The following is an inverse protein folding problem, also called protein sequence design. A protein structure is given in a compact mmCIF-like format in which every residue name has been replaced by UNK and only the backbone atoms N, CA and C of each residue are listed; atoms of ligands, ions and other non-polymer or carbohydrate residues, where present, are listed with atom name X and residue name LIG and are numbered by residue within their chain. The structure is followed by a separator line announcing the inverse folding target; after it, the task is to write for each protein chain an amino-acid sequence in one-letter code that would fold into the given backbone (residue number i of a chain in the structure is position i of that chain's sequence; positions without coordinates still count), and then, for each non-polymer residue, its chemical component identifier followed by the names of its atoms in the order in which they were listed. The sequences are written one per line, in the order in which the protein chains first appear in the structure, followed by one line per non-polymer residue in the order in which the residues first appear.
data_IF_818051088570
#
_entry.id   IF_818051088570
#
_cell.length_a   1.000
_cell.length_b   1.000
_cell.length_c   1.000
_cell.angle_alpha   90.00
_cell.angle_beta   90.00
_cell.angle_gamma   90.00
#
_symmetry.space_group_name_H-M   'P 1'
#
loop_
_entity.id
_entity.type
_entity.pdbx_description
1 polymer ?
#
# COMPACT_ATOMS: atom_id res chain seq x y z
N UNK A 1 -1.94 5.30 39.90
CA UNK A 1 -1.44 3.91 39.36
C UNK A 1 -1.31 3.63 37.89
N UNK A 2 -0.08 4.26 37.64
CA UNK A 2 0.52 3.57 36.07
C UNK A 2 0.23 2.59 35.63
N UNK A 3 -0.74 2.30 34.54
CA UNK A 3 -0.79 0.89 34.10
C UNK A 3 0.33 1.09 33.13
N UNK A 4 1.91 0.72 33.31
CA UNK A 4 2.55 0.98 32.26
C UNK A 4 2.04 -0.79 31.26
N UNK A 5 1.74 0.13 30.21
CA UNK A 5 2.09 -1.16 28.81
C UNK A 5 2.57 -2.19 28.73
N UNK A 6 2.25 -3.62 29.74
CA UNK A 6 3.56 -4.43 29.33
C UNK A 6 3.58 -4.78 28.53
N UNK A 7 5.22 -4.42 27.40
CA UNK A 7 5.13 -4.97 26.06
C UNK A 7 4.89 -6.48 25.96
N UNK A 8 4.34 -6.83 25.19
CA UNK A 8 4.50 -8.29 25.25
C UNK A 8 5.44 -9.09 24.21
N UNK A 9 6.38 -9.73 24.87
CA UNK A 9 7.39 -9.94 24.39
C UNK A 9 7.28 -11.80 24.45
N UNK A 10 7.83 -12.64 23.04
CA UNK A 10 7.84 -13.92 22.81
C UNK A 10 8.94 -14.61 22.94
N UNK A 11 8.97 -15.71 23.34
CA UNK A 11 10.40 -16.62 23.23
C UNK A 11 9.92 -18.11 22.68
N UNK A 12 10.85 -18.91 22.46
CA UNK A 12 10.60 -20.01 21.10
C UNK A 12 11.47 -20.84 21.78
N UNK A 13 11.55 -21.87 22.35
CA UNK A 13 12.12 -23.51 22.81
C UNK A 13 12.44 -23.88 22.06
N UNK A 14 13.28 -24.38 21.39
CA UNK A 14 13.90 -25.40 21.12
C UNK A 14 14.65 -26.72 21.39
N UNK A 15 15.11 -27.53 20.73
CA UNK A 15 16.40 -28.58 21.71
C UNK A 15 17.26 -28.52 22.18
N UNK A 16 17.96 -27.01 21.98
CA UNK A 16 19.24 -26.53 22.30
C UNK A 16 18.49 -25.53 23.40
N UNK A 17 18.16 -24.17 23.46
CA UNK A 17 18.06 -23.25 24.03
C UNK A 17 16.64 -22.58 24.10
N UNK A 18 16.20 -21.56 24.86
CA UNK A 18 15.32 -20.48 24.72
C UNK A 18 15.85 -19.65 23.47
N UNK A 19 15.10 -19.21 22.66
CA UNK A 19 15.89 -17.99 21.65
C UNK A 19 14.84 -16.55 21.78
N UNK A 20 15.42 -15.94 22.01
CA UNK A 20 14.35 -14.39 21.98
C UNK A 20 14.36 -13.54 20.61
N UNK A 21 13.04 -13.37 20.19
CA UNK A 21 13.94 -12.90 18.75
C UNK A 21 14.57 -11.30 18.52
N UNK A 22 14.10 -10.86 19.45
CA UNK A 22 14.47 -9.11 19.59
C UNK A 22 15.92 -9.46 19.66
N UNK A 23 16.94 -9.82 20.49
CA UNK A 23 18.29 -10.93 20.70
C UNK A 23 18.54 -11.78 19.50
N UNK A 24 18.11 -12.15 18.51
CA UNK A 24 18.78 -12.82 17.65
C UNK A 24 19.03 -12.34 16.49
N UNK A 25 20.53 -12.68 15.82
CA UNK A 25 20.86 -12.02 14.77
C UNK A 25 20.42 -12.21 13.65
N UNK A 26 19.48 -13.69 13.62
CA UNK A 26 19.19 -14.11 12.47
C UNK A 26 18.17 -13.84 11.84
N UNK A 27 17.06 -13.33 13.06
CA UNK A 27 15.92 -12.52 12.38
C UNK A 27 15.85 -11.73 11.87
N UNK A 28 14.08 -12.12 11.25
CA UNK A 28 13.90 -10.97 9.68
C UNK A 28 12.33 -11.01 10.11
N UNK A 29 12.26 -9.98 9.82
CA UNK A 29 10.99 -9.23 9.87
C UNK A 29 10.65 -8.29 9.18
N UNK A 30 9.13 -8.70 8.15
CA UNK A 30 8.87 -8.06 6.79
C UNK A 30 7.67 -7.58 7.02
N UNK A 31 6.95 -6.86 6.54
CA UNK A 31 5.10 -6.84 5.81
C UNK A 31 4.92 -7.57 4.60
N UNK A 32 3.90 -8.77 5.14
CA UNK A 32 3.54 -9.31 4.03
C UNK A 32 3.32 -8.37 2.76
N UNK A 33 3.69 -8.73 1.27
CA UNK A 33 3.07 -8.26 0.12
C UNK A 33 3.00 -6.22 0.60
N UNK A 34 3.28 -5.85 1.44
CA UNK A 34 2.99 -4.95 2.21
C UNK A 34 1.82 -4.22 3.01
N UNK A 35 1.02 -5.37 2.99
CA UNK A 35 -0.11 -5.03 3.84
C UNK A 35 0.17 -4.77 5.18
N UNK A 36 -0.87 -5.05 6.17
CA UNK A 36 -0.53 -4.81 7.91
C UNK A 36 -0.49 -6.43 8.02
N UNK A 37 0.08 -7.37 7.68
CA UNK A 37 0.59 -8.37 8.39
C UNK A 37 1.93 -8.16 8.33
N UNK A 38 2.06 -8.70 9.80
CA UNK A 38 3.82 -8.67 9.82
C UNK A 38 4.00 -10.21 10.21
N UNK A 39 5.75 -10.06 9.35
CA UNK A 39 6.28 -11.35 9.86
C UNK A 39 7.43 -11.46 10.25
N UNK A 40 7.42 -12.19 11.11
CA UNK A 40 8.99 -12.48 12.08
C UNK A 40 9.53 -14.02 12.01
N UNK A 41 10.39 -13.92 10.78
CA UNK A 41 11.05 -15.21 10.73
C UNK A 41 12.17 -15.57 11.77
N UNK A 42 12.28 -16.75 12.92
CA UNK A 42 13.39 -17.20 13.64
C UNK A 42 13.72 -18.15 13.59
N UNK A 43 15.44 -18.40 13.07
CA UNK A 43 15.88 -19.49 12.69
C UNK A 43 16.34 -19.83 13.80
N UNK A 44 15.83 -21.33 13.89
CA UNK A 44 16.29 -21.96 14.92
C UNK A 44 16.68 -23.59 14.74
N UNK A 45 17.09 -24.30 15.77
CA UNK A 45 17.67 -25.87 14.96
C UNK A 45 16.67 -26.28 14.23
N UNK A 46 17.06 -27.26 13.11
CA UNK A 46 16.28 -27.74 12.55
C UNK A 46 14.98 -26.84 11.31
N UNK A 47 15.02 -25.72 11.39
CA UNK A 47 13.73 -24.78 10.69
C UNK A 47 13.77 -23.70 11.10
N UNK A 48 12.77 -23.14 10.91
CA UNK A 48 12.13 -21.78 11.33
C UNK A 48 10.92 -21.74 12.24
N UNK A 49 10.53 -20.51 13.64
CA UNK A 49 9.97 -20.86 13.67
C UNK A 49 8.76 -19.40 13.76
N UNK A 50 8.08 -19.38 12.89
CA UNK A 50 7.45 -18.14 12.27
C UNK A 50 6.30 -17.28 12.67
N UNK A 51 6.31 -16.24 13.33
CA UNK A 51 5.24 -15.43 13.73
C UNK A 51 4.72 -14.81 12.52
N UNK A 52 3.39 -14.71 12.77
CA UNK A 52 2.33 -13.54 12.31
C UNK A 52 1.54 -12.34 12.99
N UNK A 53 1.30 -11.22 12.80
CA UNK A 53 0.93 -10.77 13.57
C UNK A 53 -0.14 -9.54 13.00
N UNK A 54 -1.32 -9.42 13.25
CA UNK A 54 -2.16 -8.57 12.55
C UNK A 54 -3.79 -8.00 13.86
N UNK A 55 -4.11 -7.12 12.94
CA UNK A 55 -5.52 -6.85 13.71
C UNK A 55 -7.04 -7.30 12.90
N UNK A 56 -7.81 -7.62 13.49
CA UNK A 56 -8.70 -7.96 13.51
C UNK A 56 -9.91 -7.26 14.54
N UNK A 57 -11.40 -6.32 12.96
CA UNK A 57 -12.39 -5.91 13.31
C UNK A 57 -12.90 -6.68 14.87
N UNK A 58 -12.96 -7.47 14.73
CA UNK A 58 -14.00 -8.67 15.38
C UNK A 58 -14.19 -8.50 16.77
N UNK A 59 -15.26 -8.52 17.74
CA UNK A 59 -15.07 -8.13 18.96
C UNK A 59 -14.53 -7.06 19.49
N UNK A 60 -14.97 -6.05 18.83
CA UNK A 60 -13.94 -4.47 19.12
C UNK A 60 -12.68 -4.44 19.17
N UNK A 61 -12.33 -5.38 18.26
CA UNK A 61 -10.72 -5.05 17.92
C UNK A 61 -9.85 -6.42 18.67
N UNK A 62 -9.12 -7.37 17.96
CA UNK A 62 -7.98 -8.28 18.49
C UNK A 62 -6.80 -8.09 17.80
N UNK A 63 -5.83 -8.26 18.55
CA UNK A 63 -4.50 -8.63 17.72
C UNK A 63 -3.94 -9.74 17.80
N UNK A 64 -4.11 -10.62 17.04
CA UNK A 64 -3.98 -12.11 16.46
C UNK A 64 -2.57 -12.17 16.22
N UNK A 65 -1.97 -13.27 16.94
CA UNK A 65 -0.55 -13.79 16.78
C UNK A 65 -0.51 -15.03 16.47
N UNK A 66 -0.23 -15.50 14.91
CA UNK A 66 -0.07 -16.90 14.53
C UNK A 66 1.55 -17.44 14.88
N UNK A 67 2.09 -17.98 15.65
CA UNK A 67 3.33 -19.15 15.97
C UNK A 67 3.21 -20.11 14.93
N UNK A 68 3.57 -20.52 14.00
CA UNK A 68 3.47 -21.34 13.19
C UNK A 68 5.61 -22.22 12.93
N UNK A 69 5.15 -23.55 13.73
CA UNK A 69 6.37 -24.28 13.79
C UNK A 69 6.68 -24.81 11.77
N UNK A 70 7.82 -24.28 11.54
CA UNK A 70 8.20 -24.59 10.28
C UNK A 70 10.03 -25.89 10.31
N UNK A 71 9.57 -26.03 12.10
CA UNK A 71 11.21 -27.04 12.01
C UNK A 71 10.82 -28.68 11.86
N UNK A 72 11.55 -29.59 12.19
CA UNK A 72 11.29 -31.20 11.78
C UNK A 72 10.86 -31.39 13.38
N UNK A 73 10.97 -30.50 14.53
CA UNK A 73 10.66 -30.88 15.83
C UNK A 73 10.06 -29.61 16.52
N UNK A 74 9.27 -30.54 17.32
CA UNK A 74 8.35 -29.71 18.67
C UNK A 74 8.93 -28.92 18.82
N UNK A 75 8.34 -27.38 19.12
CA UNK A 75 8.78 -26.22 19.95
C UNK A 75 8.38 -26.05 21.00
N UNK A 76 8.22 -24.79 22.09
CA UNK A 76 7.57 -24.71 22.82
C UNK A 76 7.53 -23.09 23.10
N UNK A 77 6.45 -22.46 23.04
CA UNK A 77 6.56 -20.63 22.58
C UNK A 77 6.18 -20.56 24.00
N UNK A 78 6.48 -18.83 24.76
CA UNK A 78 6.19 -18.16 25.70
C UNK A 78 5.63 -17.50 25.01
N UNK A 79 4.97 -16.38 25.99
CA UNK A 79 4.72 -15.39 25.73
C UNK A 79 4.27 -14.88 27.24
N UNK A 80 5.35 -13.31 27.27
CA UNK A 80 5.40 -12.80 28.86
C UNK A 80 4.05 -12.12 29.61
N UNK A 81 2.69 -12.31 28.95
CA UNK A 81 1.24 -12.09 29.73
C UNK A 81 0.63 -13.42 29.54
N UNK A 82 -0.39 -12.93 30.40
CA UNK A 82 -0.90 -14.20 30.96
C UNK A 82 -2.53 -13.67 30.37
N UNK A 83 -2.95 -12.74 29.72
CA UNK A 83 -4.43 -11.95 29.23
C UNK A 83 -4.27 -12.36 27.79
N UNK A 84 -3.67 -13.07 27.49
CA UNK A 84 -3.36 -13.63 26.07
C UNK A 84 -4.75 -14.77 26.02
N UNK A 85 -5.64 -14.70 25.16
CA UNK A 85 -6.58 -15.50 24.63
C UNK A 85 -6.11 -16.51 24.39
N UNK A 86 -6.66 -18.23 24.43
CA UNK A 86 -6.11 -18.58 23.20
C UNK A 86 -7.29 -20.07 23.12
N UNK A 87 -7.32 -20.84 22.43
CA UNK A 87 -8.23 -21.99 22.64
C UNK A 87 -7.53 -23.03 22.61
N UNK A 88 -6.18 -23.05 23.54
CA UNK A 88 -5.40 -24.43 23.88
C UNK A 88 -5.09 -23.64 24.87
N UNK A 89 -4.90 -24.77 26.31
CA UNK A 89 -4.49 -24.49 27.57
C UNK A 89 -3.11 -24.49 27.57
N UNK A 90 -2.86 -23.76 28.23
CA UNK A 90 -0.75 -23.27 28.38
C UNK A 90 -0.57 -25.10 29.04
N UNK A 91 0.78 -24.55 29.14
CA UNK A 91 1.72 -25.70 29.97
C UNK A 91 1.89 -25.53 31.35
N UNK A 92 1.03 -26.24 32.18
CA UNK A 92 1.00 -26.28 33.77
C UNK A 92 2.57 -26.38 34.21
N UNK A 93 3.43 -26.66 33.58
CA UNK A 93 4.73 -26.57 34.18
C UNK A 93 5.50 -25.04 33.87
N UNK A 94 4.89 -24.30 33.38
CA UNK A 94 5.21 -22.95 32.97
C UNK A 94 6.62 -23.01 31.91
N UNK A 95 7.45 -21.47 31.66
CA UNK A 95 8.47 -21.64 31.19
C UNK A 95 9.79 -22.03 31.92
N UNK A 96 10.44 -23.37 31.93
CA UNK A 96 11.65 -24.13 32.07
C UNK A 96 12.59 -23.30 31.36
N UNK A 97 13.78 -23.33 32.27
CA UNK A 97 15.52 -23.18 31.83
C UNK A 97 15.63 -21.60 31.11
N UNK A 98 14.77 -21.21 31.64
CA UNK A 98 14.63 -19.37 31.88
C UNK A 98 14.01 -18.50 32.72
N UNK A 99 14.19 -17.39 33.23
CA UNK A 99 13.52 -16.43 34.01
C UNK A 99 13.04 -15.42 33.20
N UNK A 100 11.64 -15.65 33.45
CA UNK A 100 10.56 -15.02 32.83
C UNK A 100 9.57 -14.24 33.57
N UNK A 101 8.82 -12.95 33.75
CA UNK A 101 7.50 -12.97 34.20
C UNK A 101 7.33 -13.67 34.78
N UNK A 102 6.17 -13.73 36.16
CA UNK A 102 5.33 -14.66 36.56
C UNK A 102 3.71 -15.11 35.92
N UNK A 103 3.49 -13.76 35.27
CA UNK A 103 2.51 -13.84 34.11
C UNK A 103 2.66 -14.62 32.89
N UNK A 104 3.81 -14.93 32.85
CA UNK A 104 3.99 -15.71 30.98
C UNK A 104 3.86 -16.95 31.19
N UNK A 105 3.34 -17.27 30.40
CA UNK A 105 2.34 -18.90 29.99
C UNK A 105 3.58 -19.68 28.44
N UNK A 106 3.33 -20.49 28.40
CA UNK A 106 4.03 -22.00 27.72
C UNK A 106 2.69 -22.13 26.88
N UNK A 107 3.01 -22.32 25.50
CA UNK A 107 2.44 -23.23 24.42
C UNK A 107 3.38 -24.36 23.89
N UNK A 108 3.14 -25.41 23.92
CA UNK A 108 3.92 -26.68 23.32
C UNK A 108 3.12 -26.46 21.86
N UNK A 109 4.18 -26.08 20.40
CA UNK A 109 3.50 -26.14 19.47
C UNK A 109 4.50 -27.28 18.20
N UNK A 110 3.94 -28.20 17.89
CA UNK A 110 3.94 -29.28 17.12
C UNK A 110 4.51 -29.29 16.47
N UNK A 111 5.43 -30.18 15.70
CA UNK A 111 5.84 -29.83 13.98
C UNK A 111 4.69 -29.86 12.69
N UNK A 112 5.24 -28.74 12.01
CA UNK A 112 4.23 -28.61 11.01
C UNK A 112 2.54 -27.68 11.59
N UNK A 113 2.78 -27.43 12.50
CA UNK A 113 1.59 -26.87 13.36
C UNK A 113 1.23 -25.17 13.37
N UNK A 114 0.29 -24.99 14.20
CA UNK A 114 0.16 -23.35 13.92
C UNK A 114 -0.72 -23.28 15.21
N UNK A 115 0.05 -22.53 16.37
CA UNK A 115 -0.39 -21.55 17.48
C UNK A 115 -0.94 -20.58 17.28
N UNK A 116 -2.11 -20.46 17.57
CA UNK A 116 -3.13 -18.91 17.43
C UNK A 116 -3.79 -18.64 18.81
N UNK A 117 -2.83 -17.13 19.06
CA UNK A 117 -3.34 -16.70 20.05
C UNK A 117 -3.90 -14.78 20.10
N UNK A 118 -4.73 -14.51 20.46
CA UNK A 118 -5.03 -13.02 20.51
C UNK A 118 -4.94 -12.72 21.62
N UNK A 119 -4.69 -10.82 21.83
CA UNK A 119 -4.44 -9.96 22.58
C UNK A 119 -5.91 -9.41 22.26
N UNK A 120 -6.97 -8.94 23.21
CA UNK A 120 -8.49 -7.84 23.13
C UNK A 120 -7.62 -6.26 23.04
N UNK A 121 -7.94 -5.75 22.21
CA UNK A 121 -8.28 -4.13 22.39
C UNK A 121 -8.33 -3.82 23.76
N UNK A 122 -8.37 -2.29 24.41
CA UNK A 122 -8.91 -1.72 25.26
C UNK A 122 -10.94 -1.28 24.92
N UNK A 123 -10.84 -1.60 23.89
CA UNK A 123 -12.39 -1.31 23.29
C UNK A 123 -13.01 -2.89 23.18
N UNK A 124 -12.58 -3.50 23.40
CA UNK A 124 -13.19 -5.14 23.54
C UNK A 124 -14.06 -5.04 23.65
N UNK A 125 -15.55 -5.48 23.23
CA UNK A 125 -16.64 -6.00 24.16
C UNK A 125 -16.64 -7.48 24.45
N UNK A 126 -16.36 -7.26 26.02
CA UNK A 126 -16.71 -8.87 26.41
C UNK A 126 -17.59 -9.93 25.86
N UNK A 127 -16.69 -10.89 25.84
CA UNK A 127 -17.41 -12.48 25.42
C UNK A 127 -16.09 -13.15 25.25
N UNK A 128 -17.34 -14.32 25.15
CA UNK A 128 -16.26 -15.92 24.33
C UNK A 128 -15.95 -15.34 22.66
N UNK A 129 -14.67 -15.46 22.99
CA UNK A 129 -13.84 -15.42 21.70
C UNK A 129 -13.61 -16.60 21.03
N UNK A 130 -13.98 -16.97 19.60
CA UNK A 130 -13.62 -18.27 19.51
C UNK A 130 -12.35 -17.94 18.25
N UNK A 131 -11.31 -18.00 18.92
CA UNK A 131 -9.88 -18.11 17.54
C UNK A 131 -10.05 -18.28 16.28
N UNK A 132 -10.90 -19.58 16.27
CA UNK A 132 -10.44 -20.56 14.88
C UNK A 132 -11.86 -20.17 14.29
N UNK A 133 -12.76 -19.29 14.43
CA UNK A 133 -13.67 -18.75 13.08
C UNK A 133 -13.13 -17.33 13.15
N UNK A 134 -11.72 -16.77 13.89
CA UNK A 134 -10.98 -15.63 12.65
C UNK A 134 -10.36 -15.75 11.45
N UNK A 135 -10.47 -14.53 10.47
CA UNK A 135 -9.50 -14.91 9.69
C UNK A 135 -8.05 -15.02 9.96
N UNK A 136 -7.52 -16.20 9.02
CA UNK A 136 -6.29 -16.00 9.07
C UNK A 136 -5.33 -14.96 8.70
N UNK A 137 -3.83 -15.32 8.61
CA UNK A 137 -2.89 -13.94 8.28
C UNK A 137 -2.75 -14.29 6.49
N UNK A 138 -3.18 -15.26 6.02
CA UNK A 138 -3.69 -15.41 4.00
C UNK A 138 -4.85 -14.77 3.91
N UNK A 139 -5.59 -15.07 4.59
CA UNK A 139 -7.06 -14.29 4.45
C UNK A 139 -6.97 -12.78 4.55
N UNK A 140 -6.44 -12.59 5.76
CA UNK A 140 -6.21 -11.05 5.53
C UNK A 140 -5.23 -10.71 4.87
N UNK A 141 -4.67 -11.07 4.48
CA UNK A 141 -3.64 -10.84 3.70
C UNK A 141 -4.54 -10.28 2.38
N UNK A 142 -5.15 -11.63 1.76
CA UNK A 142 -6.37 -11.28 0.52
C UNK A 142 -6.67 -10.03 0.60
N UNK A 143 -7.60 -9.69 1.65
CA UNK A 143 -8.67 -9.11 2.03
C UNK A 143 -7.83 -7.42 2.07
N UNK A 144 -6.55 -7.83 2.19
CA UNK A 144 -5.69 -6.06 2.05
C UNK A 144 -5.68 -5.48 0.95
N UNK A 145 -5.35 -6.83 0.15
CA UNK A 145 -4.76 -6.88 -1.60
C UNK A 145 -5.91 -6.31 -2.13
N UNK A 146 -6.91 -6.83 -1.94
CA UNK A 146 -8.48 -6.58 -2.61
C UNK A 146 -8.61 -5.04 -2.23
N UNK A 147 -8.24 -5.02 -1.41
CA UNK A 147 -8.66 -3.29 -0.82
C UNK A 147 -7.95 -1.82 -1.70
N UNK A 148 -6.55 -2.26 -1.42
CA UNK A 148 -6.20 -1.56 -2.04
C UNK A 148 -5.65 -1.50 -3.37
N UNK A 149 -5.88 -3.09 -3.56
CA UNK A 149 -6.34 -2.82 -5.37
C UNK A 149 -7.14 -2.33 -6.27
N UNK A 150 -8.30 -1.84 -5.51
CA UNK A 150 -9.29 -1.03 -6.21
C UNK A 150 -9.00 0.17 -6.66
N UNK A 151 -7.83 0.71 -6.31
CA UNK A 151 -6.99 2.03 -7.35
C UNK A 151 -6.36 1.51 -7.68
N UNK A 152 -6.31 0.48 -8.66
CA UNK A 152 -5.21 -0.23 -9.90
C UNK A 152 -4.55 -0.47 -9.15
N UNK A 153 -3.38 -1.44 -9.97
CA UNK A 153 -2.24 -1.77 -9.80
C UNK A 153 -1.14 -2.31 -11.16
N UNK A 154 -0.15 -2.12 -10.74
CA UNK A 154 1.01 -2.69 -12.02
C UNK A 154 2.26 -3.77 -11.89
N UNK A 155 2.44 -4.19 -12.74
CA UNK A 155 3.16 -5.34 -12.52
C UNK A 155 4.90 -5.08 -13.56
N UNK A 156 5.52 -4.76 -13.25
CA UNK A 156 6.91 -4.10 -14.03
C UNK A 156 8.08 -4.58 -13.45
N UNK A 157 9.32 -4.28 -13.87
CA UNK A 157 10.47 -4.73 -14.11
C UNK A 157 10.73 -5.11 -12.31
N UNK A 158 10.67 -3.95 -11.81
CA UNK A 158 10.94 -3.28 -10.53
C UNK A 158 10.06 -4.26 -9.30
N UNK A 159 10.38 -5.09 -8.93
CA UNK A 159 9.64 -5.98 -7.63
C UNK A 159 9.58 -5.11 -6.72
N UNK A 160 10.70 -4.38 -6.43
CA UNK A 160 9.95 -3.24 -5.03
C UNK A 160 8.98 -2.67 -4.83
N UNK A 161 8.38 -2.38 -6.39
CA UNK A 161 7.43 -1.15 -6.49
C UNK A 161 6.17 -1.25 -5.67
N UNK A 162 5.89 -2.68 -6.28
CA UNK A 162 4.38 -3.26 -5.59
C UNK A 162 4.36 -3.44 -4.13
N UNK A 163 4.93 -4.10 -3.37
CA UNK A 163 4.77 -4.22 -1.64
C UNK A 163 4.91 -2.33 -1.26
N UNK A 164 5.64 -1.59 -2.01
CA UNK A 164 5.69 -0.32 -1.44
C UNK A 164 4.58 0.13 -1.76
N UNK A 165 3.85 0.02 -2.77
CA UNK A 165 2.63 1.44 -3.35
C UNK A 165 1.57 0.79 -1.99
N UNK A 166 1.03 -1.08 -1.94
CA UNK A 166 0.71 -1.35 -1.39
C UNK A 166 0.70 -1.08 0.20
N UNK A 167 2.06 -0.71 0.35
CA UNK A 167 1.94 -0.65 1.88
C UNK A 167 1.53 1.15 2.29
N UNK A 168 1.69 1.79 1.24
CA UNK A 168 1.79 3.48 1.47
C UNK A 168 0.27 3.32 1.34
N UNK A 169 -0.84 2.71 0.60
CA UNK A 169 -2.38 2.26 0.60
C UNK A 169 -2.83 1.80 1.75
N UNK A 170 -2.06 0.96 2.33
CA UNK A 170 -3.00 0.65 3.80
C UNK A 170 -2.39 1.51 4.47
N UNK A 171 -1.46 2.04 4.55
CA UNK A 171 -1.00 2.89 5.73
C UNK A 171 -2.37 3.99 5.35
N UNK A 172 -2.25 4.37 4.44
CA UNK A 172 -3.36 5.56 4.19
C UNK A 172 -4.73 4.78 4.73
N UNK A 173 -5.36 3.77 4.40
CA UNK A 173 -6.70 3.43 4.52
C UNK A 173 -6.46 3.10 6.37
N UNK A 174 -5.67 2.71 7.06
CA UNK A 174 -5.42 2.32 8.21
C UNK A 174 -5.87 3.85 9.32
N UNK A 175 -5.04 4.85 8.60
CA UNK A 175 -5.04 6.42 8.85
C UNK A 175 -6.32 6.91 8.89
N UNK A 176 -7.40 6.68 7.31
CA UNK A 176 -8.25 6.99 7.20
C UNK A 176 -9.03 6.53 7.80
N UNK A 177 -9.57 5.42 9.09
CA UNK A 177 -10.65 4.41 9.44
C UNK A 177 -10.67 5.35 10.98
N UNK A 178 -9.65 5.82 11.57
CA UNK A 178 -10.03 6.73 12.52
C UNK A 178 -10.36 7.64 13.01
N UNK A 179 -11.56 7.82 12.39
CA UNK A 179 -12.24 9.37 12.52
C UNK A 179 -12.92 9.59 13.89
N UNK A 180 -12.79 8.81 14.57
CA UNK A 180 -13.08 8.99 16.36
C UNK A 180 -11.76 9.67 16.89
N UNK A 181 -10.28 9.26 16.78
CA UNK A 181 -9.45 9.47 17.34
C UNK A 181 -8.35 10.80 17.22
N UNK A 182 -8.15 11.72 17.74
CA UNK A 182 -7.24 12.93 17.58
C UNK A 182 -6.21 12.52 16.25
N UNK A 183 -6.11 11.04 16.11
CA UNK A 183 -5.14 10.74 15.16
C UNK A 183 -5.84 10.53 13.90
N UNK A 184 -7.16 10.74 13.47
CA UNK A 184 -7.57 11.08 12.27
C UNK A 184 -6.77 12.77 11.88
N UNK A 185 -6.40 13.41 12.64
CA UNK A 185 -5.55 14.59 12.50
C UNK A 185 -4.40 14.01 12.03
N UNK A 186 -3.67 13.15 12.30
CA UNK A 186 -2.44 12.48 12.16
C UNK A 186 -2.01 11.87 10.42
N UNK A 187 -3.20 11.56 10.06
CA UNK A 187 -2.88 11.77 8.23
C UNK A 187 -2.72 13.39 7.88
N UNK A 188 -2.97 14.21 8.74
CA UNK A 188 -2.85 15.68 8.28
C UNK A 188 -1.26 16.17 9.09
N UNK A 189 -0.94 15.17 9.92
CA UNK A 189 0.33 15.15 11.21
C UNK A 189 1.44 14.92 10.65
N UNK A 190 1.24 13.17 9.81
CA UNK A 190 2.38 13.31 9.26
C UNK A 190 3.06 13.99 7.89
N UNK A 191 1.84 14.38 7.38
CA UNK A 191 1.95 15.34 6.24
C UNK A 191 1.69 17.05 6.50
N UNK A 192 1.34 17.02 7.06
CA UNK A 192 0.88 18.63 7.65
C UNK A 192 1.46 19.70 6.97
N UNK A 193 2.31 19.52 6.83
CA UNK A 193 3.73 20.23 6.04
C UNK A 193 3.69 19.91 4.73
N UNK A 194 3.31 19.32 4.09
CA UNK A 194 3.27 18.87 2.63
C UNK A 194 2.33 18.52 1.82
N UNK A 195 1.70 19.46 1.41
CA UNK A 195 0.53 19.83 0.65
C UNK A 195 0.42 19.11 -0.39
N UNK A 196 1.33 18.78 -1.17
CA UNK A 196 1.48 17.60 -2.31
C UNK A 196 1.51 16.14 -2.01
N UNK A 197 2.04 15.30 -1.15
CA UNK A 197 2.06 14.53 -0.05
C UNK A 197 0.58 14.40 0.25
N UNK A 198 -0.17 15.49 0.96
CA UNK A 198 -1.28 15.30 1.35
C UNK A 198 -2.48 14.87 -0.06
N UNK A 199 -2.55 15.76 -0.91
CA UNK A 199 -3.09 15.39 -2.05
C UNK A 199 -3.07 14.64 -2.51
N UNK A 200 -1.85 14.00 -3.08
CA UNK A 200 -1.33 12.74 -3.56
C UNK A 200 -1.87 11.53 -2.42
N UNK A 201 -1.50 11.40 -1.44
CA UNK A 201 -2.37 10.12 0.00
C UNK A 201 -4.11 10.60 -0.16
N UNK A 202 -4.58 11.70 -0.06
CA UNK A 202 -5.91 11.70 -0.77
C UNK A 202 -6.79 11.19 -1.48
N UNK A 203 -5.87 11.00 -2.89
CA UNK A 203 -6.18 10.96 -4.30
C UNK A 203 -5.98 9.28 -4.42
N UNK A 204 -5.58 8.21 -3.38
CA UNK A 204 -5.27 7.41 -3.45
C UNK A 204 -6.64 6.53 -2.75
N UNK A 205 -6.95 7.29 -1.10
CA UNK A 205 -8.03 7.35 -0.92
C UNK A 205 -9.44 7.27 -1.52
N UNK A 206 -9.37 8.11 -2.45
CA UNK A 206 -10.33 8.21 -3.41
C UNK A 206 -10.68 7.44 -4.64
N UNK A 207 -9.30 6.35 -4.93
CA UNK A 207 -8.96 5.32 -6.06
C UNK A 207 -9.71 3.97 -4.94
N UNK A 208 -9.17 4.10 -3.75
CA UNK A 208 -9.23 2.98 -3.16
C UNK A 208 -11.49 2.53 -3.16
N UNK A 209 -11.90 4.03 -2.97
CA UNK A 209 -13.69 4.02 -2.81
C UNK A 209 -13.77 4.88 -1.17
N UNK A 210 -12.95 5.83 -1.32
CA UNK A 210 -13.10 6.32 0.34
C UNK A 210 -13.68 7.74 0.19
N UNK A 211 -14.47 7.67 1.19
CA UNK A 211 -15.29 9.33 0.89
C UNK A 211 -14.41 9.76 2.17
N UNK A 212 -14.29 11.43 1.08
CA UNK A 212 -12.93 12.27 1.40
C UNK A 212 -13.97 13.54 1.84
N UNK A 213 -15.02 13.69 1.85
CA UNK A 213 -15.24 15.17 1.44
C UNK A 213 -15.40 15.97 2.74
N UNK A 214 -15.12 15.29 4.06
CA UNK A 214 -14.74 16.66 5.15
C UNK A 214 -13.50 16.71 4.58
N UNK A 215 -12.58 16.75 3.48
CA UNK A 215 -11.08 17.39 3.38
C UNK A 215 -11.89 18.54 2.10
N UNK A 216 -12.99 18.70 2.06
CA UNK A 216 -12.99 19.77 1.07
C UNK A 216 -12.50 21.18 0.76
N UNK A 217 -12.48 21.55 2.13
CA UNK A 217 -12.08 23.16 2.33
C UNK A 217 -10.35 22.85 2.67
N UNK A 218 -9.81 22.10 2.76
CA UNK A 218 -8.41 21.79 2.63
C UNK A 218 -7.46 22.07 1.69
N UNK A 219 -8.80 20.37 0.77
CA UNK A 219 -8.40 21.04 -0.87
C UNK A 219 -8.04 21.93 -1.76
N UNK A 220 -9.74 22.81 -1.58
CA UNK A 220 -9.51 24.05 -1.95
C UNK A 220 -7.98 25.02 -1.20
N UNK A 221 -7.94 25.33 0.09
CA UNK A 221 -6.83 25.79 -0.01
C UNK A 221 -5.38 25.53 -0.08
N UNK A 222 -5.14 24.36 0.13
CA UNK A 222 -3.98 23.61 -0.59
C UNK A 222 -4.03 24.11 -2.02
N UNK A 223 -4.58 24.06 -2.88
CA UNK A 223 -4.87 24.08 -4.62
C UNK A 223 -4.72 25.38 -4.53
N UNK A 224 -5.16 26.36 -4.02
CA UNK A 224 -5.30 28.02 -4.40
C UNK A 224 -3.38 28.52 -3.72
N UNK A 225 -3.17 27.75 -3.05
CA UNK A 225 -1.88 28.16 -2.29
C UNK A 225 -0.68 27.67 -3.70
N UNK A 226 -0.83 26.88 -4.20
CA UNK A 226 -0.15 25.63 -4.85
C UNK A 226 0.24 26.58 -6.22
N UNK A 227 -1.57 26.98 -6.65
CA UNK A 227 -1.41 27.72 -7.89
C UNK A 227 -0.74 28.97 -7.73
N UNK A 228 -1.34 29.84 -6.50
CA UNK A 228 -0.33 31.04 -6.27
C UNK A 228 0.74 30.96 -6.39
N UNK A 229 1.57 30.07 -5.83
CA UNK A 229 3.25 29.98 -5.95
C UNK A 229 3.41 29.59 -6.88
N UNK A 230 2.75 29.19 -7.67
CA UNK A 230 3.89 28.72 -9.44
C UNK A 230 3.00 29.52 -10.47
N UNK A 231 2.42 30.29 -10.24
CA UNK A 231 1.95 31.85 -11.17
C UNK A 231 2.74 32.01 -11.91
N UNK A 232 4.08 32.52 -11.41
CA UNK A 232 5.04 33.19 -12.18
C UNK A 232 6.06 32.44 -12.18
N UNK A 233 6.19 31.25 -12.32
CA UNK A 233 7.52 29.90 -12.18
C UNK A 233 7.37 29.79 -13.84
N UNK A 234 9.03 29.50 -14.15
CA UNK A 234 9.33 29.44 -15.80
C UNK A 234 9.03 27.67 -16.17
N UNK A 235 9.01 27.56 -14.98
CA UNK A 235 8.69 25.49 -14.92
C UNK A 235 8.53 25.33 -13.64
N UNK A 236 7.26 24.29 -13.37
CA UNK A 236 6.95 23.90 -12.37
C UNK A 236 6.88 22.46 -12.02
N UNK A 237 7.25 22.36 -10.44
CA UNK A 237 8.12 20.69 -10.28
C UNK A 237 6.76 19.66 -10.64
N UNK A 238 7.13 18.50 -11.11
CA UNK A 238 6.64 17.51 -11.45
C UNK A 238 5.33 16.98 -10.64
N UNK A 239 5.69 16.74 -9.41
CA UNK A 239 4.56 16.54 -8.05
C UNK A 239 3.94 17.53 -7.91
N UNK A 240 3.99 18.75 -8.09
CA UNK A 240 2.93 19.85 -8.30
C UNK A 240 1.98 19.26 -9.21
N UNK A 241 2.22 19.59 -10.60
CA UNK A 241 1.54 18.88 -11.63
C UNK A 241 0.61 18.06 -11.54
N UNK A 242 1.19 16.72 -10.74
CA UNK A 242 0.81 15.66 -10.19
C UNK A 242 -0.38 15.80 -9.07
N UNK A 243 0.12 16.24 -7.89
CA UNK A 243 -0.76 17.09 -6.79
C UNK A 243 -1.84 17.97 -7.60
N UNK A 244 -1.76 18.54 -8.34
CA UNK A 244 -3.16 19.16 -8.86
C UNK A 244 -3.99 18.42 -9.89
N UNK A 245 -3.30 17.69 -10.43
CA UNK A 245 -3.94 16.84 -11.18
C UNK A 245 -5.02 15.70 -10.50
N UNK A 246 -4.30 14.93 -9.19
CA UNK A 246 -4.79 14.59 -8.08
C UNK A 246 -6.37 15.21 -7.56
N UNK A 247 -5.98 16.66 -7.42
CA UNK A 247 -7.24 17.66 -6.94
C UNK A 247 -7.97 17.87 -7.46
N UNK A 248 -7.81 17.62 -8.67
CA UNK A 248 -8.88 17.55 -9.76
C UNK A 248 -9.94 16.29 -9.85
N UNK A 249 -9.28 14.88 -9.83
CA UNK A 249 -10.01 14.10 -9.70
C UNK A 249 -10.86 13.63 -8.13
N UNK A 250 -10.13 13.88 -6.99
CA UNK A 250 -10.95 14.44 -5.37
C UNK A 250 -11.79 14.91 -5.70
N UNK A 251 -11.78 16.70 -6.12
CA UNK A 251 -13.04 17.66 -6.44
C UNK A 251 -13.55 17.01 -6.95
N UNK A 252 -13.97 16.08 -8.44
CA UNK A 252 -14.68 15.58 -8.93
C UNK A 252 -15.56 14.35 -8.25
N UNK A 253 -14.84 13.81 -7.56
CA UNK A 253 -15.41 12.77 -6.61
C UNK A 253 -15.88 12.96 -5.91
N UNK A 254 -15.65 14.05 -5.49
CA UNK A 254 -16.76 14.95 -3.84
C UNK A 254 -17.90 15.67 -4.65
N UNK A 255 -18.41 15.78 -6.01
CA UNK A 255 -19.22 16.03 -6.68
C UNK A 255 -18.95 17.70 -7.49
N UNK A 256 -17.67 18.19 -6.50
CA UNK A 256 -17.44 19.70 -7.17
C UNK A 256 -16.83 19.86 -8.34
N UNK A 257 -17.90 19.82 -9.29
CA UNK A 257 -17.55 19.48 -10.86
C UNK A 257 -16.53 21.16 -11.30
N UNK A 258 -17.46 21.90 -10.73
CA UNK A 258 -17.08 23.03 -11.26
C UNK A 258 -15.68 23.66 -10.53
N UNK A 259 -15.29 23.44 -9.57
CA UNK A 259 -14.29 23.51 -8.87
C UNK A 259 -13.06 22.56 -9.60
N UNK A 260 -13.21 21.23 -10.10
CA UNK A 260 -12.30 20.59 -10.87
C UNK A 260 -12.30 20.96 -12.07
N UNK A 261 -13.26 21.77 -12.90
CA UNK A 261 -12.86 22.70 -13.88
C UNK A 261 -12.13 23.79 -14.10
N UNK A 262 -12.26 24.95 -12.98
CA UNK A 262 -11.32 25.90 -12.26
C UNK A 262 -10.02 25.16 -12.43
N UNK A 263 -9.76 24.11 -11.84
CA UNK A 263 -8.34 23.78 -11.52
C UNK A 263 -7.53 23.08 -12.89
N UNK A 264 -8.56 22.74 -13.81
CA UNK A 264 -7.74 22.19 -14.81
C UNK A 264 -7.48 23.84 -15.50
N UNK A 265 -8.18 24.78 -15.24
CA UNK A 265 -8.21 26.00 -16.50
C UNK A 265 -7.77 26.94 -16.02
N UNK A 266 -6.58 26.65 -14.55
CA UNK A 266 -5.88 27.27 -14.25
C UNK A 266 -4.45 26.09 -14.20
N UNK A 267 -4.79 24.95 -14.01
CA UNK A 267 -3.16 24.51 -14.42
C UNK A 267 -2.61 24.59 -16.01
N UNK A 268 -3.72 24.83 -17.01
CA UNK A 268 -3.46 25.21 -18.77
C UNK A 268 -2.53 26.13 -18.33
N UNK A 269 -2.39 27.59 -17.56
CA UNK A 269 -2.26 28.80 -17.40
C UNK A 269 -0.78 28.36 -16.95
N UNK A 270 -0.36 27.46 -16.04
CA UNK A 270 1.16 27.30 -15.83
C UNK A 270 2.03 26.81 -16.49
N UNK A 271 3.24 27.44 -16.24
CA UNK A 271 4.29 27.17 -16.91
C UNK A 271 4.90 25.20 -17.48
N UNK A 272 5.08 24.27 -18.22
CA UNK A 272 5.55 23.44 -18.35
C UNK A 272 6.02 22.49 -17.14
N UNK A 273 5.86 21.24 -16.52
CA UNK A 273 6.46 20.52 -15.22
C UNK A 273 7.63 19.82 -16.10
N UNK A 274 8.14 20.17 -14.89
CA UNK A 274 9.74 19.50 -14.94
C UNK A 274 9.47 18.59 -15.33
N UNK A 275 10.78 17.59 -15.95
CA UNK A 275 10.78 16.24 -16.15
C UNK A 275 11.13 15.46 -14.94
N UNK A 276 10.50 14.24 -15.42
CA UNK A 276 9.86 13.30 -13.91
C UNK A 276 11.66 12.78 -13.94
N UNK A 277 11.42 12.74 -12.35
CA UNK A 277 12.93 11.73 -12.08
C UNK A 277 13.25 10.59 -12.49
N UNK A 278 14.50 10.14 -12.32
CA UNK A 278 14.85 8.92 -13.15
C UNK A 278 15.01 7.99 -12.04
N UNK A 279 15.00 8.74 -10.86
CA UNK A 279 15.02 7.53 -9.81
C UNK A 279 13.54 7.42 -9.08
N UNK A 280 12.63 6.57 -9.03
CA UNK A 280 11.57 5.96 -7.92
C UNK A 280 11.31 7.02 -6.90
N UNK A 281 10.86 7.83 -6.32
CA UNK A 281 10.24 8.34 -4.92
C UNK A 281 10.41 7.33 -4.01
N UNK A 282 10.75 7.59 -2.48
CA UNK A 282 10.36 6.08 -1.55
C UNK A 282 9.04 6.89 -0.17
N UNK A 283 8.43 7.95 -0.53
CA UNK A 283 7.40 8.15 -0.24
C UNK A 283 6.04 8.00 -0.97
N UNK A 284 4.71 8.50 -0.70
CA UNK A 284 3.59 8.53 -1.75
C UNK A 284 3.45 9.15 -3.29
N UNK A 285 4.60 9.74 -3.66
CA UNK A 285 4.94 10.24 -4.68
C UNK A 285 5.25 9.33 -5.67
N UNK A 286 5.68 8.28 -4.90
CA UNK A 286 6.17 6.74 -5.93
C UNK A 286 4.96 6.37 -6.99
N UNK A 287 3.90 6.62 -6.39
CA UNK A 287 2.35 6.43 -6.77
C UNK A 287 2.17 6.59 -7.99
N UNK A 288 2.33 8.40 -8.00
CA UNK A 288 1.91 9.39 -8.64
C UNK A 288 3.29 9.31 -9.81
N UNK A 289 4.41 9.12 -9.51
CA UNK A 289 5.57 8.70 -10.59
C UNK A 289 5.57 7.29 -11.20
N UNK A 290 4.92 6.18 -11.05
CA UNK A 290 4.71 5.20 -11.46
C UNK A 290 3.39 5.17 -12.56
N UNK A 291 2.72 6.02 -11.92
CA UNK A 291 1.37 6.17 -12.79
C UNK A 291 1.82 6.97 -14.12
N UNK A 292 2.43 8.58 -14.12
CA UNK A 292 3.10 9.18 -14.79
C UNK A 292 3.84 8.52 -15.80
N UNK A 293 4.77 7.29 -15.70
CA UNK A 293 5.47 6.51 -15.89
C UNK A 293 4.36 5.91 -17.15
N UNK A 294 3.04 5.16 -16.89
CA UNK A 294 2.69 3.81 -17.29
C UNK A 294 1.79 4.93 -18.21
N UNK A 295 0.83 5.74 -17.73
CA UNK A 295 0.15 6.43 -18.48
C UNK A 295 0.18 8.02 -17.84
N UNK A 296 0.56 9.08 -18.95
CA UNK A 296 0.44 10.37 -18.69
C UNK A 296 -0.75 11.30 -18.97
N UNK A 297 -1.49 11.95 -18.58
CA UNK A 297 -2.39 12.63 -18.78
C UNK A 297 -2.11 13.65 -19.33
N UNK A 298 -3.07 14.33 -20.00
CA UNK A 298 -2.87 15.61 -21.02
C UNK A 298 -3.70 16.57 -20.53
N UNK A 299 -3.09 18.00 -20.29
CA UNK A 299 -3.61 19.21 -19.81
C UNK A 299 -4.97 19.49 -21.03
N UNK A 300 -4.80 19.05 -22.42
CA UNK A 300 -5.62 19.28 -23.36
C UNK A 300 -6.35 18.54 -23.26
N UNK A 301 -6.63 17.24 -22.51
CA UNK A 301 -6.90 16.22 -22.89
C UNK A 301 -6.43 14.77 -23.19
N UNK A 302 -6.95 13.96 -22.96
CA UNK A 302 -6.15 12.39 -23.10
C UNK A 302 -5.44 11.90 -22.54
N UNK A 303 -4.66 11.10 -22.73
CA UNK A 303 -3.43 10.61 -21.97
C UNK A 303 -2.40 9.61 -23.11
N UNK A 304 -1.28 9.84 -22.95
CA UNK A 304 -0.35 8.84 -23.65
C UNK A 304 0.17 7.94 -22.60
N UNK A 305 0.56 6.78 -22.93
CA UNK A 305 1.05 5.47 -22.89
C UNK A 305 2.27 5.31 -23.04
N UNK A 306 3.05 5.37 -21.49
CA UNK A 306 4.67 5.19 -22.00
C UNK A 306 5.43 6.67 -22.40
N UNK A 307 4.87 7.72 -22.03
CA UNK A 307 4.67 9.03 -22.85
C UNK A 307 6.21 9.36 -23.29
N UNK A 308 7.22 8.74 -21.70
CA UNK A 308 8.97 9.10 -21.87
C UNK A 308 9.42 7.93 -21.96
N UNK A 309 9.19 7.10 -23.00
CA UNK A 309 9.75 5.57 -23.02
C UNK A 309 9.42 5.02 -21.87
N UNK A 310 10.23 3.91 -21.72
CA UNK A 310 10.26 3.14 -20.56
C UNK A 310 11.61 3.51 -19.76
N UNK A 311 11.96 3.19 -18.13
CA UNK A 311 13.35 3.10 -17.86
C UNK A 311 14.11 2.05 -18.39
N UNK A 312 15.42 2.36 -18.58
CA UNK A 312 16.34 1.11 -19.28
C UNK A 312 15.97 -0.79 -18.60
N UNK A 313 16.18 -0.67 -17.34
CA UNK A 313 15.98 -1.87 -16.84
C UNK A 313 14.98 -2.66 -17.30
N UNK A 314 13.10 -1.52 -17.65
CA UNK A 314 12.41 -2.45 -18.02
C UNK A 314 12.21 -2.86 -19.44
N UNK A 315 13.27 -2.55 -20.05
CA UNK A 315 13.45 -3.05 -22.07
C UNK A 315 13.53 -4.56 -21.97
N UNK A 316 12.42 -5.21 -22.47
CA UNK A 316 12.65 -6.55 -22.93
C UNK A 316 11.47 -7.15 -22.17
N UNK A 317 11.33 -6.40 -20.70
CA UNK A 317 10.51 -7.30 -19.76
C UNK A 317 9.24 -6.91 -19.85
N UNK A 318 8.14 -8.10 -19.74
CA UNK A 318 6.64 -7.90 -19.87
C UNK A 318 6.04 -7.44 -18.78
N UNK A 319 5.20 -5.92 -19.07
CA UNK A 319 4.57 -5.33 -18.11
C UNK A 319 3.23 -5.43 -18.45
N UNK A 320 2.66 -5.12 -17.20
CA UNK A 320 0.97 -5.12 -17.37
C UNK A 320 0.59 -3.50 -16.42
N UNK A 321 -0.36 -2.84 -16.57
CA UNK A 321 -0.98 -2.00 -15.42
C UNK A 321 -2.69 -2.29 -15.73
N UNK A 322 -3.25 -1.75 -14.37
CA UNK A 322 -4.95 -1.77 -14.15
C UNK A 322 -4.85 -0.61 -13.60
N UNK A 323 -6.23 -0.09 -14.33
CA UNK A 323 -6.90 1.21 -13.86
C UNK A 323 -5.91 2.43 -13.79
N UNK A 324 -4.72 2.71 -13.94
CA UNK A 324 -4.27 4.11 -14.11
C UNK A 324 -5.19 5.34 -14.77
N UNK A 325 -5.20 5.85 -13.57
CA UNK A 325 -5.93 7.63 -13.46
C UNK A 325 -5.33 8.17 -14.83
N UNK A 326 -6.45 8.27 -16.20
CA UNK A 326 -6.26 9.34 -17.08
C UNK A 326 -7.16 10.44 -16.92
N UNK A 327 -7.94 10.73 -16.03
CA UNK A 327 -8.35 11.54 -15.74
C UNK A 327 -9.64 11.40 -15.08
N UNK A 328 -10.44 12.32 -14.39
CA UNK A 328 -11.66 12.46 -13.43
C UNK A 328 -12.66 11.37 -13.64
N UNK A 329 -12.63 10.76 -15.60
CA UNK A 329 -13.60 10.14 -15.21
C UNK A 329 -13.80 8.72 -16.16
N UNK A 330 -11.45 8.35 -16.42
CA UNK A 330 -11.38 7.59 -17.53
C UNK A 330 -10.14 6.77 -16.70
N UNK A 331 -10.04 5.72 -17.50
CA UNK A 331 -8.94 5.21 -16.63
C UNK A 331 -8.76 4.32 -17.71
N UNK A 332 -7.45 3.89 -17.52
CA UNK A 332 -6.76 3.15 -18.62
C UNK A 332 -5.77 1.78 -18.19
N UNK A 333 -5.94 0.68 -18.48
CA UNK A 333 -5.36 -0.66 -18.15
C UNK A 333 -4.91 -1.03 -19.87
N UNK A 334 -3.78 -1.84 -19.47
CA UNK A 334 -2.95 -2.28 -20.29
C UNK A 334 -1.84 -3.23 -20.39
N UNK A 335 -1.20 -4.45 -21.38
CA UNK A 335 -0.67 -5.19 -21.04
C UNK A 335 0.10 -5.27 -22.21
N UNK A 336 1.61 -4.89 -21.54
CA UNK A 336 2.85 -5.11 -22.72
C UNK A 336 3.50 -6.20 -22.75
N UNK A 337 3.84 -6.63 -24.24
CA UNK A 337 4.81 -8.17 -24.61
C UNK A 337 5.79 -7.48 -25.72
N UNK A 338 6.54 -8.41 -25.33
CA UNK A 338 7.74 -7.75 -26.62
C UNK A 338 7.68 -8.99 -27.66
N UNK A 339 7.94 -8.47 -28.94
CA UNK A 339 8.19 -9.16 -29.77
C UNK A 339 9.48 -8.27 -30.62
N UNK A 340 10.25 -9.42 -30.18
CA UNK A 340 11.92 -8.91 -30.28
C UNK A 340 11.86 -7.53 -29.84
N UNK A 341 12.42 -6.57 -30.71
CA UNK A 341 12.90 -5.24 -30.11
C UNK A 341 11.51 -4.15 -30.19
N UNK A 342 10.09 -4.65 -30.64
CA UNK A 342 9.09 -4.07 -30.66
C UNK A 342 8.08 -4.82 -29.71
N UNK A 343 7.54 -3.65 -28.60
CA UNK A 343 6.54 -4.31 -28.24
C UNK A 343 5.35 -4.06 -28.76
N UNK A 344 4.10 -5.10 -28.34
CA UNK A 344 2.72 -5.16 -28.71
C UNK A 344 2.06 -4.90 -27.00
N UNK A 345 1.08 -4.00 -27.63
CA UNK A 345 0.29 -3.58 -26.46
C UNK A 345 -0.91 -3.49 -26.87
N UNK A 346 -1.65 -4.24 -26.00
CA UNK A 346 -3.44 -4.67 -25.61
C UNK A 346 -3.89 -3.54 -24.48
N UNK A 347 -4.61 -2.40 -25.22
CA UNK A 347 -5.25 -1.93 -24.34
C UNK A 347 -7.02 -1.67 -23.77
N UNK A 348 -7.20 -1.54 -22.68
CA UNK A 348 -8.40 -1.32 -22.50
C UNK A 348 -8.72 0.27 -21.63
N UNK A 349 -9.68 1.14 -22.27
CA UNK A 349 -9.83 2.47 -20.98
C UNK A 349 -11.48 2.13 -21.22
N UNK A 350 -11.76 3.08 -19.74
CA UNK A 350 -12.96 2.51 -18.59
C UNK A 350 -13.23 4.33 -18.42
N UNK A 351 -14.76 4.76 -18.91
CA UNK A 351 -15.36 5.49 -18.62
C UNK A 351 -15.95 5.90 -19.90
N UNK A 352 -16.09 7.16 -20.29
CA UNK A 352 -17.13 7.96 -21.18
C UNK A 352 -16.43 7.93 -22.51
N UNK A 353 -16.97 7.73 -23.36
CA UNK A 353 -16.34 7.63 -25.01
C UNK A 353 -15.12 8.48 -25.75
N UNK A 354 -14.87 8.53 -26.14
CA UNK A 354 -13.40 9.33 -26.54
C UNK A 354 -12.29 9.98 -25.83
N UNK A 355 -11.82 9.50 -25.57
CA UNK A 355 -10.41 9.29 -24.42
C UNK A 355 -9.40 9.14 -26.06
N UNK A 356 -8.69 9.84 -26.36
CA UNK A 356 -7.45 10.19 -26.86
C UNK A 356 -6.09 9.96 -26.03
N UNK A 357 -5.87 8.66 -26.77
CA UNK A 357 -4.52 7.97 -26.32
C UNK A 357 -3.54 7.94 -27.46
N UNK A 358 -2.37 8.47 -26.83
CA UNK A 358 -1.00 8.40 -27.44
C UNK A 358 0.53 7.88 -27.28
N UNK A 359 1.31 7.20 -27.99
CA UNK A 359 2.04 6.64 -27.06
C UNK A 359 3.65 7.41 -26.99
N UNK A 360 3.32 9.34 -27.37
CA UNK A 360 4.21 10.06 -26.76
C UNK A 360 5.77 9.58 -27.75
N UNK A 361 6.81 9.64 -26.69
CA UNK A 361 8.08 9.29 -27.30
C UNK A 361 8.05 7.98 -27.65
N UNK A 362 7.23 6.69 -27.80
CA UNK A 362 7.75 5.66 -27.29
C UNK A 362 7.31 5.53 -28.76
N UNK A 363 6.60 6.17 -29.56
CA UNK A 363 5.86 5.66 -30.77
C UNK A 363 4.59 7.30 -30.72
N UNK A 364 5.55 7.78 -31.84
CA UNK A 364 4.68 9.40 -32.16
C UNK A 364 3.73 9.32 -32.82
N UNK A 365 4.03 8.46 -33.79
CA UNK A 365 2.86 8.36 -35.20
C UNK A 365 1.54 7.52 -34.72
N UNK A 366 1.45 6.74 -33.76
CA UNK A 366 0.62 6.31 -33.22
C UNK A 366 -0.13 7.07 -31.80
N UNK A 367 -1.78 6.59 -32.46
CA UNK A 367 -2.95 7.28 -31.29
C UNK A 367 -4.07 6.61 -31.98
N UNK A 368 -4.73 6.69 -30.81
CA UNK A 368 -6.31 5.80 -30.80
C UNK A 368 -7.23 6.45 -30.17
N UNK A 369 -8.66 6.55 -30.51
CA UNK A 369 -9.71 6.91 -29.68
C UNK A 369 -10.61 5.28 -29.49
N UNK A 370 -10.36 4.47 -29.38
CA UNK A 370 -11.23 3.09 -29.13
C UNK A 370 -10.96 2.59 -28.04
N UNK A 371 -11.66 2.22 -27.50
CA UNK A 371 -11.96 1.82 -26.06
C UNK A 371 -11.13 0.74 -25.85
N UNK A 372 -10.68 0.01 -26.54
CA UNK A 372 -9.77 -1.05 -26.35
C UNK A 372 -9.49 -1.40 -27.80
N UNK A 373 -8.05 -1.88 -27.65
CA UNK A 373 -7.78 -2.34 -29.17
C UNK A 373 -6.17 -3.06 -28.94
N UNK A 374 -5.76 -3.60 -30.25
CA UNK A 374 -3.88 -3.87 -29.84
C UNK A 374 -2.92 -2.98 -31.17
N UNK A 375 -2.16 -2.89 -30.59
CA UNK A 375 -1.21 -2.54 -31.57
C UNK A 375 0.42 -2.90 -31.71
N UNK A 376 0.98 -2.96 -32.22
CA UNK A 376 2.82 -3.49 -32.30
C UNK A 376 3.62 -1.94 -32.48
N UNK A 377 3.99 -1.40 -31.24
CA UNK A 377 4.65 -0.12 -31.23
C UNK A 377 5.90 -0.27 -32.20
N UNK A 378 6.59 1.12 -32.44
CA UNK A 378 7.53 1.39 -33.76
C UNK A 378 8.87 1.10 -33.01
N UNK A 379 8.96 0.89 -31.68
CA UNK A 379 9.89 0.62 -30.98
C UNK A 379 10.82 1.65 -29.65
N UNK A 380 10.99 1.18 -28.91
CA UNK A 380 11.40 2.01 -27.53
C UNK A 380 12.69 2.80 -27.52
N UNK A 381 12.34 3.99 -27.57
CA UNK A 381 13.69 4.77 -27.03
C UNK A 381 13.41 4.78 -25.52
N UNK A 382 15.07 4.19 -25.01
CA UNK A 382 15.12 3.74 -23.33
C UNK A 382 15.72 5.43 -23.06
N UNK A 383 15.17 5.58 -21.82
CA UNK A 383 15.57 6.86 -21.35
C UNK A 383 16.31 6.77 -20.16
#
# INVERSE_FOLDING_TARGET
MDEQDEALDWYVAADDRWHNPAKEPSVRQTRRAGVPVVETRLRIPSGDAVQRVYAVADHGGLLVIEISNESTLPIAVAFTRSDILSSRQPSPLGPQGIELPNSSVVFPVAHGSTLRVALASPRATGGTVNLEQLPSAEQLQRGWLNSVERAGYAIVADKSLSPLINRLRSDALVLSGNHESEWGSDLVGANATDDVAFLLTLHELVRMGEKVNHHVERVAEIVEALLKKNKKSASIEWDVERALFAARCILWAMGEHRAAGDVLASQQRLAPASALPNAAPKDIRVIAWLDEQLVSPRREGGAAVLRFGVPRMWLGVNMECHRVVASPVHTVSYGMRWHGEKPAVLWETSGPFGLRLDAGATDSAWHSVEASGDALMAGFVAQ
#
